data_IF_687960347243
#
_entry.id   IF_687960347243
#
_cell.length_a   1.000
_cell.length_b   1.000
_cell.length_c   1.000
_cell.angle_alpha   90.00
_cell.angle_beta   90.00
_cell.angle_gamma   90.00
#
_symmetry.space_group_name_H-M   'P 1'
#
loop_
_entity.id
_entity.type
_entity.pdbx_description
1 polymer ?
#
# COMPACT_ATOMS: atom_id res chain seq x y z
N UNK A 1 -0.19 16.97 -1.16
CA UNK A 1 0.40 18.22 -1.69
C UNK A 1 -0.67 19.37 -2.76
N UNK A 2 -0.25 20.55 -2.28
CA UNK A 2 -1.98 21.36 -3.07
C UNK A 2 -1.58 21.52 -4.01
N UNK A 3 -0.58 21.64 -5.26
CA UNK A 3 -0.17 21.09 -6.82
C UNK A 3 1.25 20.36 -6.57
N UNK A 4 1.26 19.77 -7.95
CA UNK A 4 1.93 18.76 -8.53
C UNK A 4 2.86 19.37 -9.59
N UNK A 5 3.97 19.44 -9.66
CA UNK A 5 4.69 19.71 -10.74
C UNK A 5 5.84 18.61 -11.44
N UNK A 6 5.74 18.43 -12.34
CA UNK A 6 6.28 16.92 -12.77
C UNK A 6 8.07 17.74 -13.68
N UNK A 7 8.87 17.76 -13.41
CA UNK A 7 9.58 17.97 -14.59
C UNK A 7 9.71 16.47 -15.55
N UNK A 8 9.18 16.80 -16.43
CA UNK A 8 8.65 15.45 -17.38
C UNK A 8 9.69 15.16 -18.52
N UNK A 9 11.13 14.58 -18.20
CA UNK A 9 11.99 14.11 -18.85
C UNK A 9 11.80 12.59 -18.97
N UNK A 10 11.82 12.17 -20.75
CA UNK A 10 11.53 10.97 -21.24
C UNK A 10 12.60 10.06 -21.76
N UNK A 11 13.93 10.67 -21.30
CA UNK A 11 15.43 9.69 -22.13
C UNK A 11 15.10 8.19 -20.95
N UNK A 12 14.54 8.14 -20.18
CA UNK A 12 14.26 6.74 -19.21
C UNK A 12 13.74 5.66 -20.22
N UNK A 13 12.87 6.50 -21.43
CA UNK A 13 11.87 5.87 -22.31
C UNK A 13 12.89 4.84 -23.47
N UNK A 14 12.25 3.93 -23.21
CA UNK A 14 12.72 2.63 -24.43
C UNK A 14 13.62 3.39 -25.92
N UNK A 15 14.42 3.22 -26.13
CA UNK A 15 15.08 3.81 -27.53
C UNK A 15 16.33 4.98 -27.79
N UNK A 16 16.44 5.24 -26.03
CA UNK A 16 17.48 6.07 -26.03
C UNK A 16 18.71 5.25 -25.71
N UNK A 17 19.64 5.41 -26.55
CA UNK A 17 20.92 5.14 -26.21
C UNK A 17 21.51 5.19 -24.39
N UNK A 18 22.75 4.42 -24.10
CA UNK A 18 23.51 4.24 -22.79
C UNK A 18 23.40 5.33 -22.21
N UNK A 19 24.44 6.25 -22.92
CA UNK A 19 25.13 7.56 -22.81
C UNK A 19 23.77 8.37 -22.75
N UNK A 20 22.77 8.64 -22.83
CA UNK A 20 21.63 9.32 -22.73
C UNK A 20 20.48 9.07 -21.95
N UNK A 21 20.36 7.95 -22.02
CA UNK A 21 19.46 7.25 -20.96
C UNK A 21 20.04 5.42 -20.76
N UNK A 22 19.33 4.77 -21.64
CA UNK A 22 20.13 3.53 -21.48
C UNK A 22 18.68 2.33 -20.74
N UNK A 23 17.93 3.22 -20.25
CA UNK A 23 16.63 2.77 -19.92
C UNK A 23 15.64 1.72 -21.17
N UNK A 24 14.96 1.27 -20.24
CA UNK A 24 13.28 0.26 -20.98
C UNK A 24 12.44 0.67 -20.47
N UNK A 25 11.89 2.02 -20.20
CA UNK A 25 10.81 2.31 -19.73
C UNK A 25 9.60 2.60 -20.44
N UNK A 26 8.46 2.16 -20.73
CA UNK A 26 7.44 2.24 -21.36
C UNK A 26 6.98 3.27 -21.33
N UNK A 27 5.66 4.28 -22.22
CA UNK A 27 5.44 5.43 -22.30
C UNK A 27 3.79 5.40 -21.17
N UNK A 28 3.57 3.45 -21.24
CA UNK A 28 2.16 3.86 -20.34
C UNK A 28 2.71 3.72 -18.55
N UNK A 29 4.15 3.38 -18.71
CA UNK A 29 4.55 3.80 -17.27
C UNK A 29 4.66 5.13 -16.47
N UNK A 30 4.84 5.75 -17.45
CA UNK A 30 4.80 7.36 -17.35
C UNK A 30 2.98 7.94 -17.24
N UNK A 31 2.75 7.68 -18.18
CA UNK A 31 0.68 8.00 -17.97
C UNK A 31 0.59 7.29 -16.11
N UNK A 32 0.69 5.78 -16.24
CA UNK A 32 0.22 5.41 -14.96
C UNK A 32 0.71 6.76 -13.80
N UNK A 33 1.80 6.73 -13.35
CA UNK A 33 2.89 7.59 -12.84
C UNK A 33 1.94 8.74 -12.89
N UNK A 34 1.30 9.88 -13.81
CA UNK A 34 0.44 10.59 -13.60
C UNK A 34 -0.29 10.70 -13.69
N UNK A 35 -1.37 9.45 -13.53
CA UNK A 35 -2.97 9.39 -13.20
C UNK A 35 -2.48 9.09 -12.00
N UNK A 36 -1.44 8.83 -11.29
CA UNK A 36 -1.55 8.53 -9.97
C UNK A 36 -0.99 9.63 -9.37
N UNK A 37 0.08 10.43 -9.44
CA UNK A 37 -0.20 11.73 -9.11
C UNK A 37 -1.81 12.83 -9.23
N UNK A 38 -2.53 12.73 -10.25
CA UNK A 38 -3.61 13.15 -10.01
C UNK A 38 -4.76 12.98 -8.70
N UNK A 39 -4.21 11.49 -8.44
CA UNK A 39 -5.03 11.11 -6.74
C UNK A 39 -4.91 12.01 -5.98
N UNK A 40 -3.65 12.41 -5.59
CA UNK A 40 -3.09 12.75 -4.12
C UNK A 40 -3.19 14.45 -4.21
N UNK A 41 -3.39 14.93 -5.79
CA UNK A 41 -3.15 16.45 -5.77
C UNK A 41 -4.57 17.30 -5.87
N UNK A 42 -6.16 16.43 -5.69
CA UNK A 42 -7.20 16.86 -6.73
C UNK A 42 -7.19 17.19 -7.98
N UNK A 43 -6.21 16.69 -8.75
CA UNK A 43 -5.99 16.64 -10.40
C UNK A 43 -5.00 18.17 -10.41
N UNK A 44 -4.89 18.99 -9.86
CA UNK A 44 -3.59 19.95 -9.67
C UNK A 44 -2.32 19.84 -10.23
N UNK A 45 -2.02 19.39 -11.11
CA UNK A 45 -0.76 18.88 -11.71
C UNK A 45 -0.52 19.30 -12.96
N UNK A 46 0.72 19.84 -13.39
CA UNK A 46 1.65 20.79 -14.48
C UNK A 46 2.53 19.50 -14.58
N UNK A 47 2.60 18.61 -15.72
CA UNK A 47 4.24 18.56 -16.68
C UNK A 47 4.79 19.58 -17.77
N UNK A 48 5.85 19.37 -17.50
CA UNK A 48 6.78 20.59 -18.06
C UNK A 48 7.80 19.62 -19.04
N UNK A 49 7.72 19.91 -20.24
CA UNK A 49 8.77 18.82 -20.90
C UNK A 49 10.15 19.35 -20.55
N UNK A 50 11.17 18.37 -20.51
CA UNK A 50 12.34 18.66 -20.14
C UNK A 50 13.36 17.68 -21.00
N UNK A 51 13.92 16.48 -20.55
CA UNK A 51 15.07 15.74 -21.38
C UNK A 51 13.82 14.49 -22.25
N UNK A 52 14.65 13.92 -23.25
CA UNK A 52 13.95 12.87 -24.33
C UNK A 52 14.38 13.28 -25.32
N UNK A 53 15.23 12.33 -26.21
CA UNK A 53 15.98 12.81 -27.19
C UNK A 53 16.24 11.62 -28.50
N UNK A 54 15.35 10.54 -28.26
CA UNK A 54 14.17 10.10 -29.64
C UNK A 54 12.72 10.96 -29.87
N UNK A 55 12.84 11.36 -30.87
CA UNK A 55 11.38 12.13 -31.33
C UNK A 55 9.95 11.19 -31.50
N UNK A 56 10.49 10.21 -31.45
CA UNK A 56 9.48 9.01 -31.74
C UNK A 56 8.64 9.02 -30.26
N UNK A 57 9.79 8.47 -29.29
CA UNK A 57 9.61 7.82 -28.05
C UNK A 57 9.43 8.97 -27.35
N UNK A 58 9.51 10.05 -27.41
CA UNK A 58 9.21 11.17 -26.53
C UNK A 58 7.45 11.50 -27.23
N UNK A 59 6.87 11.58 -28.41
CA UNK A 59 5.94 11.86 -28.57
C UNK A 59 4.75 10.98 -28.49
N UNK A 60 5.49 9.31 -28.32
CA UNK A 60 4.76 8.49 -27.31
C UNK A 60 4.09 8.43 -25.74
N UNK A 61 5.10 8.65 -25.22
CA UNK A 61 5.33 8.73 -23.75
C UNK A 61 4.12 10.46 -23.74
N UNK A 62 4.42 11.57 -24.20
CA UNK A 62 3.71 13.26 -24.22
C UNK A 62 1.96 12.33 -24.67
N UNK A 63 1.93 11.97 -25.71
CA UNK A 63 0.56 10.99 -26.06
C UNK A 63 -0.08 10.55 -24.79
N UNK A 64 0.82 9.62 -24.18
CA UNK A 64 0.20 8.42 -23.17
C UNK A 64 -0.13 9.55 -21.87
N UNK A 65 0.91 10.56 -21.84
CA UNK A 65 0.83 11.40 -20.61
C UNK A 65 -0.89 11.84 -20.62
N UNK A 66 -0.68 12.85 -21.63
CA UNK A 66 -1.81 13.81 -21.56
C UNK A 66 -3.04 12.57 -22.02
N UNK A 67 -3.16 11.78 -22.68
CA UNK A 67 -4.42 10.69 -22.28
C UNK A 67 -4.82 10.04 -20.96
N UNK A 68 -3.78 10.38 -20.06
CA UNK A 68 -3.74 9.96 -18.47
C UNK A 68 -4.59 11.12 -17.71
N UNK A 69 -4.09 12.29 -18.37
CA UNK A 69 -4.73 14.01 -17.75
C UNK A 69 -6.11 14.18 -17.97
N UNK A 70 -6.54 13.10 -19.55
CA UNK A 70 -7.76 13.40 -19.60
C UNK A 70 -8.79 12.44 -18.91
N UNK A 71 -8.47 11.75 -18.12
CA UNK A 71 -9.23 10.46 -17.61
C UNK A 71 -9.33 11.09 -15.97
N UNK A 72 -10.49 11.00 -15.43
CA UNK A 72 -11.46 11.01 -14.27
C UNK A 72 -9.67 10.54 -13.37
N UNK A 73 -9.02 11.04 -12.11
CA UNK A 73 -8.58 10.65 -11.20
C UNK A 73 -8.93 9.35 -10.09
N UNK A 74 -8.43 8.25 -9.98
CA UNK A 74 -8.42 7.47 -9.23
C UNK A 74 -9.04 8.11 -7.70
N UNK A 75 -10.06 7.42 -7.58
CA UNK A 75 -11.07 7.81 -6.48
C UNK A 75 -10.56 7.00 -5.10
N UNK A 76 -10.02 5.81 -4.92
CA UNK A 76 -9.38 5.24 -3.74
C UNK A 76 -7.94 5.54 -4.03
N UNK A 77 -7.33 5.91 -2.44
CA UNK A 77 -5.75 6.60 -2.13
C UNK A 77 -5.47 5.20 -1.73
N UNK A 78 -4.56 4.34 -2.98
CA UNK A 78 -3.88 3.30 -2.24
C UNK A 78 -2.24 3.58 -2.05
N UNK A 79 -2.02 2.77 -1.03
CA UNK A 79 -0.64 2.81 -0.64
C UNK A 79 -0.29 1.34 -0.34
N UNK A 80 0.87 1.41 -0.89
CA UNK A 80 1.70 0.13 -0.60
C UNK A 80 1.78 -0.48 0.47
N UNK A 81 1.70 -1.94 0.73
CA UNK A 81 2.64 -2.18 2.12
C UNK A 81 3.61 -2.69 1.93
N UNK A 82 4.68 -1.63 2.94
CA UNK A 82 6.21 -1.49 2.78
C UNK A 82 6.54 -2.36 3.99
N UNK A 83 5.80 -2.40 5.04
CA UNK A 83 6.45 -3.15 6.28
C UNK A 83 5.28 -4.33 6.63
N UNK A 84 5.91 -5.76 7.15
CA UNK A 84 5.04 -7.01 7.42
C UNK A 84 4.71 -7.14 8.41
N UNK A 85 6.15 -6.63 9.90
CA UNK A 85 5.66 -6.65 11.26
C UNK A 85 4.48 -5.63 11.74
N UNK A 86 4.68 -4.51 11.05
CA UNK A 86 3.06 -4.05 11.59
C UNK A 86 2.43 -3.55 10.78
N UNK A 87 1.72 -3.93 10.16
CA UNK A 87 0.77 -4.09 8.62
C UNK A 87 -0.50 -3.41 9.26
N UNK A 88 0.61 -1.96 9.87
CA UNK A 88 -0.29 -0.98 10.50
C UNK A 88 -1.96 -0.50 9.38
N UNK A 89 -2.83 -0.37 10.28
CA UNK A 89 -4.23 -0.19 9.78
C UNK A 89 -4.68 -0.59 8.11
N UNK A 90 -5.52 -1.16 8.14
CA UNK A 90 -6.37 -1.93 6.97
C UNK A 90 -5.82 -1.94 5.32
N UNK A 91 -5.47 -2.90 5.32
CA UNK A 91 -5.40 -2.80 3.71
C UNK A 91 -5.91 -2.33 3.04
N UNK A 92 -6.05 -1.31 2.25
CA UNK A 92 -7.38 -0.56 1.01
C UNK A 92 -7.41 -1.35 -0.21
N UNK A 93 -7.90 -2.66 0.39
CA UNK A 93 -7.82 -4.16 -1.03
C UNK A 93 -8.73 -3.06 -2.41
N UNK A 94 -9.65 -2.05 -2.10
CA UNK A 94 -10.38 -1.54 -3.40
C UNK A 94 -9.24 -0.64 -3.80
N UNK A 95 -8.53 0.17 -3.32
CA UNK A 95 -7.15 0.69 -4.01
C UNK A 95 -6.39 0.08 -4.34
N UNK A 96 -6.23 -1.32 -4.08
CA UNK A 96 -4.93 -2.15 -4.57
C UNK A 96 -5.23 -2.71 -5.93
N UNK A 97 -6.77 -3.07 -5.93
CA UNK A 97 -7.24 -3.91 -6.68
C UNK A 97 -7.58 -2.68 -7.96
N UNK A 98 -8.33 -0.97 -7.67
CA UNK A 98 -8.13 -0.10 -8.69
C UNK A 98 -6.80 0.41 -9.19
N UNK A 99 -5.52 0.28 -8.46
CA UNK A 99 -4.25 0.54 -8.78
C UNK A 99 -3.88 -0.71 -10.15
N UNK A 100 -4.15 -1.70 -9.66
CA UNK A 100 -3.81 -3.33 -10.51
C UNK A 100 -4.67 -2.94 -12.05
N UNK A 101 -5.72 -2.65 -11.76
CA UNK A 101 -6.66 -2.52 -13.03
C UNK A 101 -6.48 -1.21 -14.08
N UNK A 102 -6.21 -0.03 -13.21
CA UNK A 102 -5.71 0.66 -13.80
C UNK A 102 -3.81 0.54 -14.41
N UNK A 103 -3.12 0.47 -13.88
CA UNK A 103 -1.57 -0.75 -13.97
C UNK A 103 -1.90 -1.26 -15.39
N UNK A 104 -2.97 -2.55 -15.70
CA UNK A 104 -2.42 -2.98 -16.49
C UNK A 104 -3.53 -2.26 -17.73
N UNK A 105 -4.07 -1.36 -17.91
CA UNK A 105 -4.40 -0.39 -18.84
C UNK A 105 -3.38 0.29 -19.84
N UNK A 106 -2.32 0.94 -18.58
CA UNK A 106 -1.48 1.59 -19.05
C UNK A 106 0.32 0.89 -19.51
N UNK A 107 0.17 -0.09 -18.53
CA UNK A 107 1.78 -1.11 -18.34
C UNK A 107 1.76 -2.44 -18.98
N UNK A 108 2.08 -2.79 -19.91
CA UNK A 108 2.61 -4.13 -20.58
C UNK A 108 2.84 -5.12 -19.19
N UNK A 109 1.92 -6.35 -19.43
CA UNK A 109 2.00 -7.55 -18.57
C UNK A 109 3.47 -7.97 -17.84
N UNK A 110 3.97 -7.88 -19.34
CA UNK A 110 5.36 -8.38 -18.66
C UNK A 110 6.61 -7.45 -18.04
N UNK A 111 6.20 -5.98 -17.60
CA UNK A 111 6.73 -5.20 -16.96
C UNK A 111 6.31 -5.26 -15.35
N UNK A 112 4.63 -5.79 -15.04
CA UNK A 112 4.14 -5.60 -14.18
C UNK A 112 4.37 -7.01 -13.11
N UNK A 113 4.83 -7.89 -13.81
CA UNK A 113 5.71 -9.39 -13.64
C UNK A 113 7.06 -9.75 -12.81
N UNK A 114 7.11 -8.09 -13.61
CA UNK A 114 9.31 -8.54 -13.41
C UNK A 114 9.47 -7.83 -12.22
N UNK A 115 10.12 -8.65 -11.18
CA UNK A 115 10.70 -8.05 -9.99
C UNK A 115 11.84 -7.03 -10.49
N UNK A 116 12.07 -6.10 -9.68
CA UNK A 116 13.47 -4.80 -9.79
C UNK A 116 14.76 -5.93 -9.54
N UNK A 117 15.45 -5.37 -10.60
CA UNK A 117 17.01 -5.94 -10.66
C UNK A 117 17.51 -5.72 -9.07
N UNK A 118 18.37 -6.47 -8.82
CA UNK A 118 19.35 -6.30 -7.17
C UNK A 118 19.66 -4.99 -6.69
N UNK A 119 20.67 -4.32 -7.84
CA UNK A 119 20.79 -3.16 -8.02
C UNK A 119 20.07 -1.97 -7.55
N UNK A 120 18.62 -2.03 -8.26
CA UNK A 120 17.53 -1.20 -7.61
C UNK A 120 17.24 -1.25 -6.61
N UNK A 121 16.75 -2.16 -5.73
CA UNK A 121 16.41 -2.91 -4.81
C UNK A 121 17.41 -2.00 -3.80
N UNK A 122 18.82 -2.37 -3.79
CA UNK A 122 19.95 -1.47 -2.87
C UNK A 122 20.07 -0.03 -3.10
N UNK A 123 19.84 0.28 -4.10
CA UNK A 123 19.26 1.97 -4.37
C UNK A 123 18.37 2.26 -3.54
N UNK A 124 17.19 1.79 -4.08
CA UNK A 124 15.89 1.77 -3.40
C UNK A 124 15.85 1.94 -1.76
N UNK A 125 16.34 0.80 -0.96
CA UNK A 125 16.40 0.90 0.37
C UNK A 125 17.36 1.68 0.95
N UNK A 126 18.46 2.14 -0.16
CA UNK A 126 19.39 3.25 0.22
C UNK A 126 18.88 4.58 0.52
N UNK A 127 18.09 4.89 0.06
CA UNK A 127 17.31 6.00 -0.24
C UNK A 127 16.34 5.92 1.09
N UNK A 128 15.33 4.88 0.95
CA UNK A 128 14.38 4.48 1.66
C UNK A 128 14.92 4.93 3.00
N UNK A 129 16.43 3.77 3.86
CA UNK A 129 16.71 4.02 5.05
C UNK A 129 17.17 5.94 5.23
N UNK A 130 17.86 6.50 4.49
CA UNK A 130 18.46 7.75 4.24
C UNK A 130 16.80 8.67 4.86
N UNK A 131 16.01 8.56 4.31
CA UNK A 131 14.35 9.05 4.30
C UNK A 131 14.15 8.81 5.60
N UNK A 132 14.26 7.68 6.11
CA UNK A 132 13.40 7.12 7.73
C UNK A 132 14.49 7.84 8.16
N UNK A 133 15.77 8.33 8.39
CA UNK A 133 16.89 8.86 9.45
C UNK A 133 16.35 10.53 9.23
N UNK A 134 15.72 10.89 7.96
CA UNK A 134 15.56 12.45 8.10
C UNK A 134 13.98 12.58 8.75
N UNK A 135 13.15 11.77 8.90
CA UNK A 135 11.74 11.83 9.86
C UNK A 135 10.63 11.34 9.46
N UNK A 136 10.85 10.73 7.86
CA UNK A 136 10.03 10.10 7.27
C UNK A 136 9.07 8.85 7.48
N UNK A 137 8.47 9.59 8.43
CA UNK A 137 7.50 7.71 9.12
C UNK A 137 7.12 7.11 8.19
N UNK A 138 6.32 7.04 6.95
CA UNK A 138 6.14 6.00 5.90
C UNK A 138 7.07 5.20 5.58
N UNK A 139 8.43 5.26 5.73
CA UNK A 139 9.94 4.86 5.77
C UNK A 139 10.14 4.45 6.67
N UNK A 140 9.62 3.98 8.25
CA UNK A 140 10.21 3.63 9.47
C UNK A 140 9.78 2.25 9.17
N UNK A 141 10.53 0.90 9.32
CA UNK A 141 10.90 -0.62 8.89
C UNK A 141 10.63 -0.95 8.20
N UNK A 142 10.81 -0.53 6.80
CA UNK A 142 10.12 -1.39 5.12
C UNK A 142 11.65 -2.09 5.36
N UNK A 143 10.73 -2.93 4.58
CA UNK A 143 11.19 -4.55 4.53
C UNK A 143 11.95 -4.66 2.85
N UNK A 144 13.05 -4.90 2.76
CA UNK A 144 13.80 -5.30 1.87
C UNK A 144 13.17 -6.20 0.47
N UNK A 145 12.54 -7.11 1.31
CA UNK A 145 11.65 -8.39 0.67
C UNK A 145 10.38 -7.68 0.44
N UNK A 146 9.57 -6.77 1.01
CA UNK A 146 8.84 -6.16 -0.17
C UNK A 146 9.17 -5.16 -0.84
N UNK A 147 9.85 -4.32 -1.15
CA UNK A 147 10.82 -3.61 -2.46
C UNK A 147 11.31 -4.16 -3.07
N UNK A 148 11.15 -5.64 -3.30
CA UNK A 148 11.99 -6.56 -4.51
C UNK A 148 10.85 -7.09 -5.06
N UNK A 149 9.57 -6.98 -4.40
CA UNK A 149 8.48 -7.63 -5.45
C UNK A 149 8.22 -7.30 -6.22
N UNK A 150 7.96 -7.90 -7.82
CA UNK A 150 7.05 -7.20 -8.30
C UNK A 150 5.64 -6.77 -8.16
N UNK A 151 5.10 -5.60 -9.22
CA UNK A 151 3.93 -5.42 -9.30
C UNK A 151 2.58 -6.45 -8.46
N UNK A 152 2.97 -7.22 -9.02
CA UNK A 152 1.61 -8.20 -9.32
C UNK A 152 2.35 -9.28 -7.75
N UNK A 153 3.44 -9.30 -7.48
CA UNK A 153 3.39 -9.86 -6.50
C UNK A 153 2.42 -9.32 -5.11
N UNK A 154 2.96 -7.41 -4.87
CA UNK A 154 3.03 -6.79 -4.08
C UNK A 154 1.36 -6.74 -3.58
N UNK A 155 0.51 -6.88 -5.48
CA UNK A 155 -0.75 -6.74 -4.93
C UNK A 155 -1.74 -8.54 -4.54
N UNK A 156 -0.77 -9.33 -4.82
CA UNK A 156 -0.93 -10.28 -4.50
C UNK A 156 -0.95 -10.35 -3.14
N UNK A 157 0.30 -9.90 -2.02
CA UNK A 157 0.83 -10.16 -1.28
C UNK A 157 -0.60 -8.81 -0.18
N UNK A 158 -1.03 -7.88 -0.34
CA UNK A 158 -1.69 -7.13 -0.11
C UNK A 158 -2.81 -7.97 0.20
N UNK A 159 -3.53 -8.85 -0.96
CA UNK A 159 -4.94 -9.23 -1.42
C UNK A 159 -5.08 -10.46 0.33
N UNK A 160 -3.80 -11.29 0.03
CA UNK A 160 -3.42 -12.32 1.51
C UNK A 160 -3.54 -11.93 2.75
N UNK A 161 -2.76 -10.56 3.08
CA UNK A 161 -2.98 -9.69 4.56
C UNK A 161 -4.30 -9.55 4.40
N UNK A 162 -5.11 -9.34 3.79
CA UNK A 162 -6.41 -8.80 3.95
C UNK A 162 -7.39 -9.87 4.15
N UNK A 163 -7.08 -11.29 3.74
CA UNK A 163 -8.17 -12.24 3.96
C UNK A 163 -7.34 -12.71 4.94
N UNK A 164 -6.17 -12.62 5.61
CA UNK A 164 -5.92 -12.93 7.23
C UNK A 164 -6.61 -12.38 8.17
N UNK A 165 -6.05 -11.20 7.89
CA UNK A 165 -6.58 -10.04 8.73
C UNK A 165 -8.17 -10.70 8.95
N UNK A 166 -9.05 -10.42 8.06
CA UNK A 166 -10.80 -11.20 7.93
C UNK A 166 -10.68 -12.17 8.73
N UNK A 167 -9.78 -13.54 8.83
CA UNK A 167 -10.06 -14.68 9.50
C UNK A 167 -9.71 -13.79 10.86
N UNK A 168 -8.93 -13.35 11.09
CA UNK A 168 -8.28 -13.10 12.47
C UNK A 168 -9.45 -12.36 13.71
N UNK A 169 -10.07 -11.51 13.00
CA UNK A 169 -11.08 -10.63 13.58
C UNK A 169 -12.43 -11.44 13.41
N UNK A 170 -12.69 -12.42 12.49
CA UNK A 170 -13.72 -13.09 12.26
C UNK A 170 -13.79 -14.32 13.85
N UNK A 171 -12.35 -15.13 14.15
CA UNK A 171 -11.97 -15.58 14.96
C UNK A 171 -11.83 -15.16 16.34
N UNK A 172 -11.51 -13.96 16.82
CA UNK A 172 -11.85 -12.62 17.65
C UNK A 172 -12.70 -12.80 18.31
N UNK A 173 -14.29 -12.28 17.02
CA UNK A 173 -15.61 -12.08 17.46
C UNK A 173 -16.37 -13.61 18.29
N UNK A 174 -15.82 -14.42 16.88
CA UNK A 174 -16.02 -15.63 17.68
C UNK A 174 -15.63 -16.47 19.04
N UNK A 175 -14.47 -15.95 19.59
CA UNK A 175 -13.80 -16.23 20.51
C UNK A 175 -14.95 -15.06 21.65
N UNK A 176 -14.91 -14.02 21.61
CA UNK A 176 -15.58 -13.05 22.78
C UNK A 176 -17.25 -13.38 22.52
N UNK A 177 -17.70 -13.74 21.76
CA UNK A 177 -19.48 -14.41 22.16
C UNK A 177 -18.89 -15.65 23.27
N UNK A 178 -18.41 -16.63 22.91
CA UNK A 178 -18.06 -17.56 23.20
C UNK A 178 -17.65 -17.49 25.58
N UNK A 179 -16.98 -15.99 24.81
CA UNK A 179 -16.42 -15.80 27.06
C UNK A 179 -17.80 -14.97 27.57
N UNK A 180 -18.42 -14.52 26.61
CA UNK A 180 -19.76 -13.80 27.41
C UNK A 180 -21.09 -14.60 27.45
N UNK A 181 -20.99 -16.32 26.92
CA UNK A 181 -22.42 -16.86 26.72
C UNK A 181 -21.94 -17.76 28.13
N UNK A 182 -20.69 -17.52 29.02
CA UNK A 182 -20.38 -18.15 30.36
C UNK A 182 -20.90 -17.49 31.15
N UNK A 183 -22.23 -18.38 31.96
CA UNK A 183 -23.09 -17.76 33.04
C UNK A 183 -22.33 -17.20 34.46
N UNK A 184 -22.65 -16.16 35.01
CA UNK A 184 -21.87 -16.03 36.24
C UNK A 184 -21.98 -17.10 37.40
N UNK A 185 -21.11 -17.57 37.82
CA UNK A 185 -21.21 -18.54 39.20
C UNK A 185 -22.09 -18.01 40.34
N UNK A 186 -23.18 -18.67 40.56
CA UNK A 186 -24.48 -18.41 41.90
C UNK A 186 -23.18 -18.35 42.89
N UNK A 187 -22.90 -17.81 43.47
CA UNK A 187 -22.46 -16.95 44.90
C UNK A 187 -23.48 -17.81 45.85
N UNK A 188 -22.97 -19.20 46.60
CA UNK A 188 -23.83 -19.51 47.51
C UNK A 188 -23.33 -18.93 48.86
N UNK A 189 -24.20 -18.00 49.72
CA UNK A 189 -24.53 -17.52 50.50
C UNK A 189 -24.43 -19.00 51.60
N UNK A 190 -23.72 -19.20 52.49
CA UNK A 190 -23.38 -20.03 53.51
C UNK A 190 -24.11 -19.56 54.98
N UNK A 191 -25.38 -19.71 54.89
CA UNK A 191 -26.27 -19.30 56.71
C UNK A 191 -25.24 -19.82 57.52
N UNK A 192 -25.18 -19.68 58.85
CA UNK A 192 -24.42 -19.86 59.40
C UNK A 192 -25.62 -20.40 60.93
N UNK A 193 -25.36 -21.36 61.39
CA UNK A 193 -26.95 -21.75 62.30
C UNK A 193 -26.51 -20.85 64.05
N UNK A 194 -27.39 -20.97 64.33
CA UNK A 194 -27.81 -20.14 65.67
C UNK A 194 -27.14 -21.58 66.64
N UNK A 195 -26.15 -21.33 68.12
CA UNK A 195 -26.04 -22.05 69.14
C UNK A 195 -27.09 -22.00 70.37
N UNK A 196 -27.84 -22.59 70.36
CA UNK A 196 -28.32 -22.65 71.90
C UNK A 196 -28.02 -22.32 73.31
N UNK A 197 -28.32 -21.47 73.48
CA UNK A 197 -27.95 -22.06 75.49
C UNK A 197 -29.76 -21.33 75.99
N UNK A 198 -29.77 -22.55 76.96
CA UNK A 198 -30.54 -22.39 77.90
C UNK A 198 -30.26 -21.23 79.27
N UNK A 199 -31.35 -20.92 79.87
CA UNK A 199 -31.45 -20.54 80.97
C UNK A 199 -32.83 -20.39 81.25
N UNK A 200 -34.24 -20.37 82.02
CA UNK A 200 -34.23 -20.23 83.49
C UNK A 200 -34.98 -19.36 83.96
N UNK A 201 -36.03 -19.50 84.24
CA UNK A 201 -36.54 -18.59 85.23
C UNK A 201 -37.64 -17.75 85.83
N UNK A 202 -38.79 -17.71 85.98
CA UNK A 202 -39.66 -16.96 86.83
C UNK A 202 -40.36 -15.65 85.89
#
# INVERSE_FOLDING_TARGET
PDIILISAGYDAAFGHGEALGGYSVSAGLFAWITHQCMSISNSRIVLALEGGYCPTTVADCITSCVNALLLPASQSHWMPVLNIEQPNKCVNINGAQEAWMNALYWIPKSELIRPPRPEAVVNLMTTIRHHAKTGWKCFTNVSEETVAMSFSEAIHMEHQLYEMNKCNEFNSMKSRKLSDDSIPSLSSSSSSAPNTSTSSSS
#
